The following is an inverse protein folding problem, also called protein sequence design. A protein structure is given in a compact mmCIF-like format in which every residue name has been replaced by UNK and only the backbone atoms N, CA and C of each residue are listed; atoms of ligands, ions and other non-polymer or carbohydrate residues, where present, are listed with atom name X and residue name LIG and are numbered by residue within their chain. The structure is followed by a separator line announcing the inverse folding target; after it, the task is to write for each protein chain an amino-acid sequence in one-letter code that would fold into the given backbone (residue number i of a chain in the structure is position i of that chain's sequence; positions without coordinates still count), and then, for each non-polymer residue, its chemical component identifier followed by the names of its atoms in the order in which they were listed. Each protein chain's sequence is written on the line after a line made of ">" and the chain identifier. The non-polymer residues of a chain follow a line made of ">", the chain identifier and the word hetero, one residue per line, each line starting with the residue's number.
data_IF_859988625760
#
_entry.id   IF_859988625760
#
_cell.length_a   1.000
_cell.length_b   1.000
_cell.length_c   1.000
_cell.angle_alpha   90.00
_cell.angle_beta   90.00
_cell.angle_gamma   90.00
#
_symmetry.space_group_name_H-M   'P 1'
#
loop_
_entity.id
_entity.type
_entity.pdbx_description
1 polymer ?
#
# COMPACT_ATOMS: atom_id res chain seq x y z
N UNK A 1 17.00 -3.76 12.42
CA UNK A 1 16.28 -5.08 11.89
C UNK A 1 16.88 -5.20 10.61
N UNK A 2 17.36 -5.94 10.16
CA UNK A 2 17.99 -6.59 9.09
C UNK A 2 16.65 -6.75 8.13
N UNK A 3 16.50 -6.53 7.21
CA UNK A 3 15.05 -6.77 5.97
C UNK A 3 15.74 -8.35 5.75
N UNK A 4 15.08 -9.63 5.59
CA UNK A 4 15.83 -10.56 4.98
C UNK A 4 14.81 -10.95 3.44
N UNK A 5 14.39 -9.41 2.73
CA UNK A 5 14.06 -9.93 1.54
C UNK A 5 15.12 -9.62 0.05
N UNK A 6 15.44 -10.67 -0.94
CA UNK A 6 16.28 -9.73 -1.82
C UNK A 6 15.93 -8.48 -2.68
N UNK A 7 16.93 -7.67 -3.05
CA UNK A 7 16.53 -6.64 -4.41
C UNK A 7 14.90 -6.66 -4.55
N UNK A 8 14.85 -8.17 -5.95
CA UNK A 8 13.71 -8.53 -6.68
C UNK A 8 12.66 -8.66 -5.57
N UNK A 9 12.66 -9.13 -4.62
CA UNK A 9 11.57 -9.35 -3.81
C UNK A 9 10.55 -7.86 -3.44
N UNK A 10 11.82 -6.65 -2.96
CA UNK A 10 11.42 -5.89 -2.53
C UNK A 10 10.42 -5.17 -3.83
N UNK A 11 11.18 -5.46 -4.74
CA UNK A 11 10.65 -5.14 -6.17
C UNK A 11 9.02 -4.79 -6.61
N UNK A 12 8.89 -6.23 -6.06
CA UNK A 12 8.14 -7.14 -6.32
C UNK A 12 6.58 -6.29 -5.19
N UNK A 13 7.17 -6.27 -3.83
CA UNK A 13 6.44 -5.45 -2.84
C UNK A 13 6.20 -3.96 -2.96
N UNK A 14 6.79 -3.38 -3.45
CA UNK A 14 6.61 -1.67 -4.05
C UNK A 14 5.44 -2.13 -4.83
N UNK A 15 5.89 -2.81 -6.07
CA UNK A 15 5.00 -2.76 -6.94
C UNK A 15 4.01 -3.24 -6.94
N UNK A 16 3.34 -4.40 -5.89
CA UNK A 16 2.23 -4.71 -5.35
C UNK A 16 1.38 -3.94 -4.58
N UNK A 17 2.30 -3.08 -3.78
CA UNK A 17 1.52 -1.87 -2.60
C UNK A 17 1.42 -1.11 -3.51
N UNK A 18 2.07 -0.07 -4.63
CA UNK A 18 2.12 0.62 -5.59
C UNK A 18 -0.10 0.52 -5.97
N UNK A 19 -0.01 -0.57 -6.35
CA UNK A 19 -0.87 -1.15 -7.18
C UNK A 19 -2.09 -1.05 -6.35
N UNK A 20 -2.18 -1.96 -5.14
CA UNK A 20 -2.82 -1.95 -3.82
C UNK A 20 -3.44 -0.65 -3.52
N UNK A 21 -2.74 0.27 -3.26
CA UNK A 21 -3.05 1.92 -2.71
C UNK A 21 -3.49 2.46 -4.00
N UNK A 22 -3.37 2.44 -5.24
CA UNK A 22 -4.32 2.78 -6.26
C UNK A 22 -6.05 2.44 -6.30
N UNK A 23 -6.05 0.68 -5.54
CA UNK A 23 -7.38 0.10 -6.13
C UNK A 23 -7.95 0.55 -4.84
N UNK A 24 -7.15 0.84 -3.42
CA UNK A 24 -8.10 1.54 -2.03
C UNK A 24 -8.65 2.89 -2.37
N UNK A 25 -7.47 3.77 -3.19
CA UNK A 25 -8.09 5.01 -3.75
C UNK A 25 -9.50 4.94 -4.55
N UNK A 26 -9.59 4.43 -5.54
CA UNK A 26 -10.67 4.07 -6.13
C UNK A 26 -11.76 3.68 -5.82
N UNK A 27 -11.29 2.55 -4.49
CA UNK A 27 -12.94 2.14 -3.58
C UNK A 27 -13.28 3.41 -3.33
N UNK A 28 -12.18 3.45 -2.14
CA UNK A 28 -13.36 5.22 -1.57
C UNK A 28 -13.77 5.79 -2.00
N UNK A 29 -13.37 6.76 -3.51
CA UNK A 29 -13.67 7.32 -4.05
C UNK A 29 -15.24 6.70 -4.70
N UNK A 30 -15.71 5.56 -4.50
CA UNK A 30 -16.68 4.84 -5.15
C UNK A 30 -17.85 4.39 -4.14
N UNK A 31 -17.05 4.45 -2.59
CA UNK A 31 -17.76 4.18 -1.53
C UNK A 31 -19.18 5.05 -1.06
N UNK A 32 -20.18 4.45 -1.09
CA UNK A 32 -21.20 5.36 -0.63
C UNK A 32 -21.23 5.19 1.04
N UNK A 33 -20.67 4.70 1.50
CA UNK A 33 -20.79 4.78 3.08
C UNK A 33 -19.42 4.99 3.35
N UNK A 34 -19.69 6.10 4.99
CA UNK A 34 -18.80 6.45 5.80
C UNK A 34 -17.66 5.65 6.28
N UNK A 35 -18.13 4.42 6.50
CA UNK A 35 -17.38 3.54 7.36
C UNK A 35 -16.43 2.64 6.08
N UNK A 36 -16.97 2.52 5.06
CA UNK A 36 -16.42 1.67 3.90
C UNK A 36 -15.61 2.79 3.68
N UNK A 37 -15.62 4.32 3.18
CA UNK A 37 -14.84 4.97 2.56
C UNK A 37 -13.71 5.26 4.25
N UNK A 38 -13.76 5.15 4.93
CA UNK A 38 -12.94 5.07 6.43
C UNK A 38 -11.95 3.44 6.12
N UNK A 39 -12.36 2.28 6.07
CA UNK A 39 -11.88 1.30 6.01
C UNK A 39 -10.94 1.85 5.11
N UNK A 40 -11.41 1.65 3.40
CA UNK A 40 -10.27 1.91 2.27
C UNK A 40 -8.92 2.70 2.63
N UNK A 41 -9.34 4.14 3.14
CA UNK A 41 -8.45 5.18 3.53
C UNK A 41 -7.38 4.71 4.50
N UNK A 42 -7.41 4.04 5.64
CA UNK A 42 -6.79 3.48 6.36
C UNK A 42 -5.91 2.42 5.83
N UNK A 43 -6.45 1.46 4.81
CA UNK A 43 -5.39 0.98 4.28
C UNK A 43 -4.70 1.30 3.09
N UNK A 44 -4.88 1.98 2.59
CA UNK A 44 -4.56 3.12 1.41
C UNK A 44 -3.21 3.74 1.87
N UNK A 45 -3.37 4.39 3.47
CA UNK A 45 -2.11 5.17 4.16
C UNK A 45 -1.18 3.79 4.64
N UNK A 46 -1.88 2.79 5.11
CA UNK A 46 -1.29 1.82 5.18
C UNK A 46 -0.10 1.05 4.59
N UNK A 47 -0.73 1.15 3.11
CA UNK A 47 0.10 0.42 2.00
C UNK A 47 1.18 1.83 1.29
N UNK A 48 0.34 2.56 1.44
CA UNK A 48 1.77 4.44 1.59
C UNK A 48 3.20 3.94 2.30
N UNK A 49 2.67 3.82 3.42
CA UNK A 49 3.78 3.49 4.58
C UNK A 49 4.42 2.52 4.13
N UNK A 50 4.09 1.01 4.37
CA UNK A 50 4.86 -0.01 3.57
C UNK A 50 5.69 0.58 2.45
N UNK A 51 4.50 1.09 1.30
CA UNK A 51 5.82 1.08 0.45
C UNK A 51 6.86 1.96 0.62
N UNK A 52 6.88 2.96 1.26
CA UNK A 52 8.25 4.03 1.73
C UNK A 52 8.76 3.33 2.27
N UNK A 53 8.48 2.36 3.22
CA UNK A 53 9.82 1.38 3.73
C UNK A 53 10.85 0.80 2.99
N UNK A 54 9.85 0.07 2.21
CA UNK A 54 10.20 -1.01 1.18
C UNK A 54 11.18 -0.52 0.20
N UNK A 55 10.84 0.98 -0.31
CA UNK A 55 11.75 1.66 -1.28
C UNK A 55 13.17 2.07 -0.56
N UNK A 56 13.00 2.17 0.61
CA UNK A 56 14.32 2.53 1.53
C UNK A 56 15.27 1.06 1.34
N UNK A 57 14.96 0.34 1.27
CA UNK A 57 15.37 -0.92 1.47
C UNK A 57 16.05 -1.65 -0.03
N UNK A 58 15.43 -0.95 -0.85
CA UNK A 58 16.65 -0.94 -2.22
C UNK A 58 17.57 -0.35 -1.88
#
# INVERSE_FOLDING_TARGET
>A
MSNNFTAYELMVMVDALEKYASECEKRMKDADMDMEREYYKRRMESANRAYKKALKDI
#
